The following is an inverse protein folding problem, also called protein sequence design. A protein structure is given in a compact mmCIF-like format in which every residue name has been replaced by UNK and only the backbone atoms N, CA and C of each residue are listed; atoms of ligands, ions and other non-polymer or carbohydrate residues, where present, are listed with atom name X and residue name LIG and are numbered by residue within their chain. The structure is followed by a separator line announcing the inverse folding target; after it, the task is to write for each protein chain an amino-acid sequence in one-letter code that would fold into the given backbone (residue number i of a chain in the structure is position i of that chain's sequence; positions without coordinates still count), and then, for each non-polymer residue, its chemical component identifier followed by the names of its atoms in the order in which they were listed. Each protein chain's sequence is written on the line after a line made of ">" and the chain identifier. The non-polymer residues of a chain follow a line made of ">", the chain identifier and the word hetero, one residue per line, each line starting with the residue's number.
data_IF_786495039698
#
_entry.id   IF_786495039698
#
_cell.length_a   1.000
_cell.length_b   1.000
_cell.length_c   1.000
_cell.angle_alpha   90.00
_cell.angle_beta   90.00
_cell.angle_gamma   90.00
#
_symmetry.space_group_name_H-M   'P 1'
#
loop_
_entity.id
_entity.type
_entity.pdbx_description
1 polymer ?
#
# COMPACT_ATOMS: atom_id res chain seq x y z
N UNK A 1 -9.42 -10.57 -13.66
CA UNK A 1 -8.90 -11.04 -11.90
C UNK A 1 -8.22 -9.87 -10.88
N UNK A 2 -8.79 -9.08 -10.25
CA UNK A 2 -7.62 -8.08 -9.41
C UNK A 2 -6.27 -8.97 -9.08
N UNK A 3 -5.32 -8.49 -9.52
CA UNK A 3 -4.49 -9.14 -8.75
C UNK A 3 -3.86 -8.53 -7.41
N UNK A 4 -4.54 -9.61 -6.14
CA UNK A 4 -4.19 -9.16 -5.13
C UNK A 4 -2.35 -9.48 -4.52
N UNK A 5 -1.95 -8.18 -5.18
CA UNK A 5 -1.11 -8.36 -4.58
C UNK A 5 -0.11 -8.86 -3.33
N UNK A 6 0.17 -9.31 -3.46
CA UNK A 6 0.06 -10.88 -1.86
C UNK A 6 1.54 -10.19 -0.85
N UNK A 7 2.49 -9.42 -2.57
CA UNK A 7 3.85 -8.64 -1.98
C UNK A 7 4.00 -7.34 -1.97
N UNK A 8 2.76 -6.78 -1.98
CA UNK A 8 3.12 -4.95 -2.60
C UNK A 8 3.99 -4.59 -1.76
N UNK A 9 4.83 -3.64 -2.14
CA UNK A 9 5.83 -2.59 -1.23
C UNK A 9 5.47 -1.95 -1.14
N UNK A 10 6.18 -0.81 -0.64
CA UNK A 10 5.56 0.84 -0.39
C UNK A 10 6.47 1.87 -1.00
N UNK A 11 5.68 2.62 -1.35
CA UNK A 11 6.19 3.91 -1.82
C UNK A 11 5.42 5.22 -1.37
N UNK A 12 6.23 6.29 -0.78
CA UNK A 12 6.43 7.33 0.44
C UNK A 12 6.46 8.50 -0.07
N UNK A 13 5.94 9.26 0.18
CA UNK A 13 6.43 10.63 0.34
C UNK A 13 7.45 11.11 0.79
N UNK A 14 7.90 10.69 2.18
CA UNK A 14 8.90 10.95 3.02
C UNK A 14 9.15 9.85 3.78
N UNK A 15 11.08 9.67 4.23
CA UNK A 15 11.32 8.87 4.81
C UNK A 15 11.82 9.37 6.40
N UNK A 16 12.24 8.57 7.17
CA UNK A 16 12.50 8.71 8.71
C UNK A 16 13.73 7.38 8.35
N UNK A 17 14.89 8.11 9.60
CA UNK A 17 15.50 6.44 9.90
C UNK A 17 15.23 6.26 11.19
N UNK A 18 15.02 5.03 11.75
CA UNK A 18 14.86 4.46 12.72
C UNK A 18 16.20 4.39 13.57
N UNK A 19 16.08 3.98 14.85
CA UNK A 19 17.34 4.36 16.15
C UNK A 19 18.37 2.92 15.52
N UNK A 20 18.09 2.33 14.88
CA UNK A 20 18.46 0.55 14.37
C UNK A 20 19.31 1.26 12.89
N UNK A 21 19.07 2.62 12.17
CA UNK A 21 19.57 3.08 10.69
C UNK A 21 19.05 2.67 9.73
N UNK A 22 17.85 2.05 10.01
CA UNK A 22 16.77 1.18 8.69
C UNK A 22 15.90 2.64 8.77
N UNK A 23 16.42 2.83 7.14
CA UNK A 23 15.44 4.02 6.25
C UNK A 23 13.54 3.53 6.23
N UNK A 24 12.69 4.06 6.82
CA UNK A 24 11.94 3.77 6.89
C UNK A 24 10.61 4.83 6.01
N UNK A 25 9.47 4.06 5.81
CA UNK A 25 8.70 5.36 5.01
C UNK A 25 7.99 6.28 6.05
N UNK A 26 7.43 7.27 5.82
CA UNK A 26 6.90 8.34 6.72
C UNK A 26 6.15 9.28 5.52
N UNK A 27 4.99 9.93 6.19
CA UNK A 27 3.97 10.57 5.21
C UNK A 27 2.68 10.11 4.55
N UNK A 28 2.44 10.35 3.71
CA UNK A 28 1.80 9.55 2.92
C UNK A 28 2.11 8.33 1.97
N UNK A 29 1.67 7.22 2.32
CA UNK A 29 2.49 5.97 1.86
C UNK A 29 0.80 5.57 0.65
N UNK A 30 1.36 4.58 -0.51
CA UNK A 30 1.05 4.21 -1.61
C UNK A 30 1.52 2.32 -1.39
N UNK A 31 0.75 1.75 -2.22
CA UNK A 31 1.13 0.37 -2.22
C UNK A 31 1.54 0.60 -3.32
N UNK A 32 2.78 -0.28 -3.98
CA UNK A 32 3.60 -0.51 -5.24
C UNK A 32 4.29 -1.85 -5.16
N UNK A 33 3.72 -2.07 -6.83
CA UNK A 33 4.38 -3.20 -7.12
C UNK A 33 5.99 -3.33 -7.59
N UNK A 34 6.86 -4.38 -7.17
CA UNK A 34 8.18 -3.83 -7.82
C UNK A 34 8.40 -4.17 -8.80
N UNK A 35 9.17 -3.03 -9.48
CA UNK A 35 9.71 -3.27 -10.68
C UNK A 35 8.69 -2.80 -11.68
N UNK A 36 7.52 -1.98 -11.58
CA UNK A 36 6.12 -0.97 -11.74
C UNK A 36 7.31 0.62 -11.43
N UNK A 37 6.97 1.57 -12.38
CA UNK A 37 7.39 3.11 -12.08
C UNK A 37 5.85 3.81 -11.50
N UNK A 38 4.84 3.05 -11.45
CA UNK A 38 3.89 4.18 -10.65
C UNK A 38 3.40 2.77 -9.28
N UNK A 39 2.59 3.37 -8.50
CA UNK A 39 1.94 2.96 -7.32
C UNK A 39 0.23 2.54 -8.26
N UNK A 40 0.07 1.51 -6.96
CA UNK A 40 -0.98 0.84 -7.62
C UNK A 40 -2.46 1.19 -8.02
N UNK A 41 -2.53 2.80 -7.26
CA UNK A 41 -3.49 3.33 -7.40
C UNK A 41 -3.28 4.38 -8.85
N UNK A 42 -2.36 4.48 -9.58
CA UNK A 42 -2.47 4.76 -10.40
C UNK A 42 -1.08 5.88 -10.81
N UNK A 43 -0.21 6.55 -9.33
CA UNK A 43 0.65 7.34 -9.26
C UNK A 43 1.96 7.32 -9.67
N UNK A 44 2.87 8.09 -11.06
CA UNK A 44 4.23 7.95 -11.35
C UNK A 44 4.99 8.55 -10.25
N UNK A 45 5.59 7.26 -9.62
CA UNK A 45 6.77 7.55 -8.79
C UNK A 45 7.73 8.82 -8.75
N UNK A 46 8.16 9.14 -9.63
CA UNK A 46 9.35 9.71 -10.16
C UNK A 46 8.68 11.47 -9.93
N UNK A 47 7.21 11.51 -10.66
CA UNK A 47 6.44 12.87 -10.90
C UNK A 47 5.77 13.15 -9.72
N UNK A 48 5.58 11.94 -8.76
CA UNK A 48 4.98 12.13 -7.60
C UNK A 48 6.09 12.60 -6.56
N UNK A 49 7.24 12.45 -6.85
CA UNK A 49 8.15 12.60 -6.13
C UNK A 49 8.14 11.51 -4.58
N UNK A 50 7.88 10.06 -4.74
CA UNK A 50 7.46 9.07 -4.14
C UNK A 50 9.07 8.44 -3.95
N UNK A 51 9.61 8.16 -2.90
CA UNK A 51 10.83 7.42 -2.56
C UNK A 51 10.03 5.77 -2.14
N UNK A 52 10.69 4.97 -2.99
CA UNK A 52 10.65 3.34 -2.67
C UNK A 52 11.60 2.65 -1.43
N UNK A 53 10.35 1.54 -0.87
CA UNK A 53 10.72 0.92 0.06
C UNK A 53 10.29 -0.36 -0.06
N UNK A 54 11.59 -1.43 -0.66
CA UNK A 54 11.72 -2.40 -1.02
C UNK A 54 11.57 -3.47 0.04
N UNK A 55 11.91 -3.19 0.80
CA UNK A 55 11.93 -3.81 2.13
C UNK A 55 10.76 -3.71 3.19
N UNK A 56 10.13 -3.01 3.34
CA UNK A 56 8.73 -2.62 3.43
C UNK A 56 7.52 -3.64 3.28
N UNK A 57 6.94 -4.60 3.75
CA UNK A 57 5.22 -4.87 3.26
C UNK A 57 4.46 -3.91 3.24
N UNK A 58 3.61 -3.53 2.05
CA UNK A 58 1.84 -2.75 2.47
C UNK A 58 1.25 -3.55 3.87
N UNK A 59 1.32 -4.55 4.45
CA UNK A 59 1.05 -5.06 5.42
C UNK A 59 1.44 -4.36 6.66
N UNK A 60 2.84 -4.11 7.02
CA UNK A 60 3.64 -3.53 8.12
C UNK A 60 3.06 -1.84 8.26
N UNK A 61 2.31 -1.30 7.17
CA UNK A 61 2.28 0.26 7.62
C UNK A 61 0.61 0.50 7.26
N UNK A 62 -0.44 -0.83 7.58
CA UNK A 62 -1.62 -0.49 7.83
C UNK A 62 -2.08 -0.38 9.25
N UNK A 63 -2.53 1.27 8.94
CA UNK A 63 -3.36 1.06 10.59
C UNK A 63 -4.03 -0.18 11.67
N UNK A 64 -4.62 -1.15 11.12
CA UNK A 64 -5.27 -1.98 11.56
C UNK A 64 -4.12 -3.46 12.26
N UNK A 65 -2.82 -3.28 11.57
CA UNK A 65 -1.75 -4.26 11.74
C UNK A 65 -0.47 -3.74 11.94
N UNK A 66 0.01 -2.88 11.52
CA UNK A 66 1.11 -2.24 11.50
C UNK A 66 2.48 -1.33 12.28
N UNK A 67 3.17 -2.48 12.45
CA UNK A 67 4.07 -2.26 13.81
C UNK A 67 5.07 -1.32 13.41
N UNK A 68 5.85 -0.71 11.80
CA UNK A 68 6.15 0.38 11.62
C UNK A 68 5.01 1.76 11.20
N UNK A 69 4.50 1.93 11.52
CA UNK A 69 3.41 3.11 11.58
C UNK A 69 3.90 4.23 11.81
N UNK A 70 4.97 4.56 12.43
CA UNK A 70 4.48 5.38 13.36
C UNK A 70 4.70 6.77 12.89
N UNK A 71 6.03 6.78 12.00
CA UNK A 71 5.42 7.83 11.27
C UNK A 71 5.12 8.26 10.23
N UNK A 72 4.04 6.96 9.72
CA UNK A 72 3.46 7.21 8.75
C UNK A 72 1.69 7.58 8.95
N UNK A 73 1.91 8.90 8.28
CA UNK A 73 0.84 10.19 8.71
C UNK A 73 -0.67 9.87 7.68
N UNK A 74 -0.75 9.00 6.88
CA UNK A 74 -1.43 8.76 6.34
C UNK A 74 -1.47 7.40 5.28
N UNK A 75 -2.37 6.68 4.88
CA UNK A 75 -2.38 5.31 4.05
C UNK A 75 -3.33 5.93 3.18
N UNK A 76 -3.23 5.80 1.72
CA UNK A 76 -3.35 5.96 0.32
C UNK A 76 -5.09 5.26 0.36
N UNK A 77 -6.48 5.66 0.56
CA UNK A 77 -7.34 4.82 0.25
C UNK A 77 -7.74 3.91 -0.79
N UNK A 78 -7.23 4.21 -1.73
CA UNK A 78 -7.71 3.88 -3.32
C UNK A 78 -6.69 2.24 -3.03
N UNK A 79 -5.47 2.39 -2.35
CA UNK A 79 -4.21 1.72 -2.18
C UNK A 79 -5.01 0.16 -1.27
N UNK A 80 -5.24 0.95 -0.75
CA UNK A 80 -5.66 0.15 0.80
C UNK A 80 -7.43 -0.32 0.45
N UNK A 81 -7.90 0.07 -0.66
CA UNK A 81 -9.15 -1.04 -1.26
C UNK A 81 -8.44 -1.65 -2.13
N UNK A 82 -7.80 -0.71 -3.20
CA UNK A 82 -7.10 -2.33 -4.44
C UNK A 82 -6.36 -3.37 -3.60
N UNK A 83 -5.71 -3.25 -2.28
CA UNK A 83 -5.21 -4.42 -1.66
C UNK A 83 -6.01 -5.32 -0.93
N UNK A 84 -6.98 -4.95 -0.90
CA UNK A 84 -7.68 -5.65 0.12
C UNK A 84 -8.08 -5.47 1.08
N UNK A 85 -8.10 -4.23 1.98
CA UNK A 85 -7.94 -3.92 3.07
C UNK A 85 -10.03 -4.32 3.07
N UNK A 86 -10.23 -5.27 3.72
CA UNK A 86 -11.52 -5.66 3.30
C UNK A 86 -11.36 -5.57 5.25
N UNK A 87 -12.72 -4.59 5.66
CA UNK A 87 -13.57 -4.23 6.61
C UNK A 87 -14.58 -5.45 6.36
N UNK A 88 -14.46 -6.65 7.38
CA UNK A 88 -15.76 -7.63 7.02
C UNK A 88 -16.83 -7.71 6.15
N UNK A 89 -16.57 -8.08 4.84
CA UNK A 89 -17.73 -8.77 3.87
C UNK A 89 -17.29 -9.42 2.95
N UNK A 90 -18.17 -10.24 2.70
CA UNK A 90 -18.73 -11.05 1.31
C UNK A 90 -17.99 -10.54 0.24
N UNK A 91 -17.36 -10.93 -0.55
CA UNK A 91 -17.40 -10.06 -2.33
C UNK A 91 -18.90 -10.49 -2.54
N UNK A 92 -19.16 -9.35 -3.53
CA UNK A 92 -20.14 -9.55 -4.40
C UNK A 92 -20.62 -10.18 -5.12
N UNK A 93 -21.59 -10.87 -4.91
CA UNK A 93 -22.14 -12.25 -6.20
C UNK A 93 -22.31 -11.73 -6.89
N UNK A 94 -22.33 -11.57 -8.12
CA UNK A 94 -23.68 -11.80 -9.38
C UNK A 94 -24.10 -12.91 -9.65
N UNK A 95 -24.99 -13.46 -9.24
CA UNK A 95 -25.87 -14.28 -9.47
C UNK A 95 -26.78 -14.11 -10.35
N UNK A 96 -26.43 -14.43 -11.75
CA UNK A 96 -27.46 -14.16 -12.85
C UNK A 96 -28.57 -15.44 -13.07
N UNK A 97 -29.34 -15.70 -12.17
CA UNK A 97 -30.48 -16.66 -12.43
C UNK A 97 -31.45 -15.99 -14.07
N UNK A 98 -30.76 -16.82 -15.00
CA UNK A 98 -31.63 -16.64 -16.49
C UNK A 98 -32.93 -17.41 -16.42
N UNK A 99 -34.47 -17.33 -16.16
CA UNK A 99 -34.90 -18.73 -16.85
C UNK A 99 -34.58 -19.09 -18.41
#
# INVERSE_FOLDING_TARGET
>A
MPKTLKNAAVAASSSWTDPDGVRLPAGEVHAWERGTNQTVCGLPLHRSALGRFSHVTWADVQPATGRDADEVARVCPRCAAGMGARRDERPWTRTNPRP
#
